data_IF_306356060321
#
_entry.id   IF_306356060321
#
_cell.length_a   1.000
_cell.length_b   1.000
_cell.length_c   1.000
_cell.angle_alpha   90.00
_cell.angle_beta   90.00
_cell.angle_gamma   90.00
#
_symmetry.space_group_name_H-M   'P 1'
#
loop_
_entity.id
_entity.type
_entity.pdbx_description
1 polymer ?
#
# COMPACT_ATOMS: atom_id res chain seq x y z
N UNK A 1 36.12 -43.49 43.23
CA UNK A 1 36.27 -42.29 41.63
C UNK A 1 35.87 -42.85 40.59
N UNK A 2 35.98 -44.07 39.85
CA UNK A 2 35.59 -44.81 38.93
C UNK A 2 34.55 -45.13 38.30
N UNK A 3 33.38 -44.87 38.53
CA UNK A 3 32.20 -44.80 38.29
C UNK A 3 31.59 -44.17 37.12
N UNK A 4 32.44 -42.83 37.23
CA UNK A 4 32.07 -41.55 36.70
C UNK A 4 32.46 -41.55 35.57
N UNK A 5 33.48 -42.32 34.29
CA UNK A 5 33.97 -42.56 33.43
C UNK A 5 32.91 -43.10 32.74
N UNK A 6 32.25 -44.22 33.10
CA UNK A 6 31.11 -45.37 32.00
C UNK A 6 29.60 -44.30 32.11
N UNK A 7 29.75 -43.29 32.81
CA UNK A 7 28.26 -42.05 32.59
C UNK A 7 28.22 -41.08 31.64
N UNK A 8 29.70 -40.95 31.84
CA UNK A 8 30.05 -39.80 30.56
C UNK A 8 30.38 -40.33 29.23
N UNK A 9 30.86 -41.37 29.42
CA UNK A 9 30.94 -41.97 27.90
C UNK A 9 29.15 -42.37 27.44
N UNK A 10 28.76 -42.75 28.31
CA UNK A 10 27.27 -43.34 27.68
C UNK A 10 26.65 -41.88 27.54
N UNK A 11 26.83 -41.14 28.16
CA UNK A 11 26.35 -39.63 27.95
C UNK A 11 26.78 -38.90 26.79
N UNK A 12 28.06 -39.13 26.40
CA UNK A 12 28.43 -38.66 24.83
C UNK A 12 28.01 -39.19 24.12
N UNK A 13 27.18 -40.59 23.74
CA UNK A 13 27.00 -41.80 23.08
C UNK A 13 25.67 -41.16 22.65
N UNK A 14 24.84 -40.95 23.79
CA UNK A 14 23.91 -40.30 23.75
C UNK A 14 23.51 -38.98 23.36
N UNK A 15 23.98 -38.37 23.67
CA UNK A 15 24.00 -36.66 23.17
C UNK A 15 23.67 -36.32 21.63
N UNK A 16 24.31 -36.76 20.53
CA UNK A 16 23.54 -36.85 19.22
C UNK A 16 22.87 -37.20 18.85
N UNK A 17 22.00 -38.57 19.90
CA UNK A 17 20.69 -38.96 19.53
C UNK A 17 19.36 -38.05 20.01
N UNK A 18 19.92 -36.81 21.22
CA UNK A 18 19.19 -36.26 21.64
C UNK A 18 18.99 -34.79 21.17
N UNK A 19 19.86 -34.63 20.09
CA UNK A 19 19.60 -33.39 19.44
C UNK A 19 18.37 -33.15 18.28
N UNK A 20 17.36 -32.48 18.58
CA UNK A 20 15.90 -32.44 18.29
C UNK A 20 16.43 -31.84 16.53
N UNK A 21 16.77 -32.38 15.74
CA UNK A 21 16.72 -31.77 14.16
C UNK A 21 15.50 -30.99 14.51
N UNK A 22 16.55 -29.92 13.62
CA UNK A 22 15.25 -28.94 13.14
C UNK A 22 14.99 -29.07 11.77
N UNK A 23 13.77 -28.43 11.21
CA UNK A 23 12.94 -28.75 10.16
C UNK A 23 14.04 -28.31 9.06
N UNK A 24 14.38 -28.27 8.19
CA UNK A 24 15.12 -27.44 7.19
C UNK A 24 14.21 -26.39 6.83
N UNK A 25 14.96 -24.86 6.47
CA UNK A 25 14.67 -23.92 5.91
C UNK A 25 13.68 -24.10 4.75
N UNK A 26 14.21 -24.72 3.88
CA UNK A 26 13.56 -25.58 2.72
C UNK A 26 12.84 -26.26 2.56
N UNK A 27 12.11 -27.08 2.53
CA UNK A 27 11.86 -28.71 2.13
C UNK A 27 11.45 -28.94 1.10
N UNK A 28 12.25 -30.07 0.24
CA UNK A 28 11.12 -30.77 -1.58
C UNK A 28 10.40 -31.63 -0.89
N UNK A 29 9.26 -31.54 -1.58
CA UNK A 29 8.02 -32.01 -1.36
C UNK A 29 8.08 -33.01 -3.00
N UNK A 30 8.33 -31.97 -4.04
CA UNK A 30 8.62 -32.56 -5.43
C UNK A 30 9.75 -31.84 -6.43
N UNK A 31 10.72 -32.29 -6.37
CA UNK A 31 11.55 -31.46 -7.41
C UNK A 31 10.93 -30.73 -8.22
N UNK A 32 11.61 -30.04 -8.79
CA UNK A 32 11.22 -28.54 -9.54
C UNK A 32 9.94 -28.31 -9.61
N UNK A 33 9.18 -28.81 -8.70
CA UNK A 33 8.02 -28.21 -8.99
C UNK A 33 6.85 -28.05 -7.17
N UNK A 34 7.49 -28.46 -6.02
CA UNK A 34 7.13 -28.24 -4.85
C UNK A 34 7.90 -28.44 -3.52
N UNK A 35 7.88 -26.62 -3.33
CA UNK A 35 8.87 -26.50 -1.98
C UNK A 35 7.94 -26.28 -1.05
N UNK A 36 8.41 -26.38 0.09
CA UNK A 36 7.90 -25.71 1.30
C UNK A 36 9.14 -24.80 2.09
N UNK A 37 8.71 -23.32 1.97
CA UNK A 37 9.98 -22.65 2.90
C UNK A 37 9.30 -22.46 4.26
N UNK A 38 10.04 -22.80 4.95
CA UNK A 38 9.64 -22.40 6.78
C UNK A 38 10.35 -20.53 6.65
N UNK A 39 9.84 -19.93 6.72
CA UNK A 39 10.28 -18.14 6.76
C UNK A 39 10.46 -18.11 8.29
N UNK A 40 11.51 -17.81 8.31
CA UNK A 40 11.75 -17.27 10.29
C UNK A 40 11.02 -15.94 10.17
N UNK A 41 10.23 -15.71 11.30
CA UNK A 41 9.50 -14.13 11.70
C UNK A 41 10.22 -13.72 12.69
N UNK A 42 10.71 -12.57 12.63
CA UNK A 42 11.73 -12.01 13.47
C UNK A 42 10.50 -10.67 14.01
N UNK A 43 10.60 -11.12 15.42
CA UNK A 43 9.95 -10.27 16.37
C UNK A 43 8.12 -10.43 15.99
N UNK A 44 7.65 -11.35 15.55
CA UNK A 44 6.41 -11.17 14.95
C UNK A 44 5.31 -11.88 16.25
N UNK A 45 4.62 -11.68 16.29
CA UNK A 45 3.61 -12.16 17.47
C UNK A 45 3.51 -14.04 17.35
N UNK A 46 3.50 -14.37 17.95
CA UNK A 46 3.26 -16.17 18.01
C UNK A 46 1.06 -16.15 18.47
N UNK A 47 0.46 -16.58 18.05
CA UNK A 47 -1.29 -16.71 18.27
C UNK A 47 -1.20 -17.72 18.46
N UNK A 48 -2.03 -18.13 19.81
CA UNK A 48 -2.40 -19.46 19.93
C UNK A 48 -3.73 -19.22 20.72
N UNK A 49 -4.33 -20.33 20.47
CA UNK A 49 -5.55 -20.69 21.45
C UNK A 49 -5.42 -21.57 22.46
N UNK A 50 -5.50 -20.96 24.22
CA UNK A 50 -5.34 -22.52 24.79
C UNK A 50 -6.53 -22.98 24.76
N UNK A 51 -6.07 -24.67 24.59
CA UNK A 51 -7.47 -25.70 24.79
C UNK A 51 -7.11 -26.90 25.80
N UNK A 52 -6.09 -26.12 26.78
CA UNK A 52 -6.13 -27.27 28.16
C UNK A 52 -7.17 -27.59 28.76
N UNK A 53 -8.71 -26.62 28.90
CA UNK A 53 -9.72 -26.76 29.20
C UNK A 53 -10.59 -27.76 28.39
N UNK A 54 -10.21 -28.05 27.36
CA UNK A 54 -10.88 -29.56 26.70
C UNK A 54 -11.94 -28.44 25.43
N UNK A 55 -11.71 -26.98 25.69
CA UNK A 55 -12.28 -26.05 24.90
C UNK A 55 -11.38 -25.10 24.25
N UNK A 56 -11.79 -24.86 22.96
CA UNK A 56 -11.04 -23.57 22.29
C UNK A 56 -11.27 -21.86 23.01
N UNK A 57 -10.21 -21.73 23.83
CA UNK A 57 -10.03 -20.88 24.25
C UNK A 57 -10.00 -19.74 23.22
N UNK A 58 -10.11 -18.14 23.91
CA UNK A 58 -9.69 -17.05 23.10
C UNK A 58 -8.43 -17.18 22.73
N UNK A 59 -8.35 -16.54 21.32
CA UNK A 59 -7.06 -16.33 20.32
C UNK A 59 -6.06 -15.22 21.59
N UNK A 60 -4.66 -15.80 21.86
CA UNK A 60 -4.05 -15.11 22.58
C UNK A 60 -2.46 -14.80 21.77
N UNK A 61 -1.92 -13.88 22.58
CA UNK A 61 -0.55 -13.70 21.69
C UNK A 61 0.61 -14.20 22.50
N UNK A 62 1.39 -14.63 22.30
CA UNK A 62 2.78 -14.85 22.81
C UNK A 62 3.74 -14.71 22.00
N UNK A 63 5.14 -14.61 22.90
CA UNK A 63 6.37 -14.27 22.10
C UNK A 63 7.38 -15.04 21.83
N UNK A 64 6.74 -16.22 21.35
CA UNK A 64 7.88 -16.91 20.77
C UNK A 64 8.46 -16.77 19.09
N UNK A 65 9.82 -17.89 19.03
CA UNK A 65 10.31 -17.40 17.79
C UNK A 65 9.67 -18.53 16.70
N UNK A 66 8.64 -17.82 15.74
CA UNK A 66 7.78 -17.65 14.62
C UNK A 66 8.57 -17.74 13.67
N UNK A 67 7.60 -18.99 13.01
CA UNK A 67 7.95 -19.45 11.63
C UNK A 67 6.93 -19.16 10.51
N UNK A 68 6.65 -18.49 9.19
CA UNK A 68 5.56 -18.42 8.65
C UNK A 68 5.91 -19.80 7.56
N UNK A 69 4.82 -20.61 7.24
CA UNK A 69 5.25 -21.63 6.22
C UNK A 69 4.72 -21.03 4.42
N UNK A 70 5.13 -21.31 3.49
CA UNK A 70 5.36 -21.20 2.77
C UNK A 70 4.85 -22.55 1.43
N UNK A 71 3.74 -23.00 1.10
CA UNK A 71 3.67 -23.82 -0.22
C UNK A 71 3.84 -23.26 -1.48
N UNK A 72 5.12 -23.58 -2.10
CA UNK A 72 5.73 -23.27 -3.62
C UNK A 72 5.13 -23.85 -4.52
N UNK A 73 4.18 -23.92 -5.25
CA UNK A 73 3.44 -25.17 -5.85
C UNK A 73 3.67 -24.59 -7.64
N UNK A 74 4.54 -25.15 -8.65
CA UNK A 74 4.39 -24.68 -10.09
C UNK A 74 3.49 -25.73 -10.79
N UNK A 75 2.51 -25.93 -11.14
CA UNK A 75 1.57 -27.04 -11.50
C UNK A 75 2.22 -27.28 -13.17
N UNK A 76 1.89 -28.96 -12.94
CA UNK A 76 2.24 -28.98 -14.61
C UNK A 76 0.96 -28.49 -16.07
N UNK A 77 -0.12 -28.47 -15.51
CA UNK A 77 -0.75 -28.02 -16.41
C UNK A 77 -0.78 -26.50 -16.72
N UNK A 78 -0.58 -25.45 -15.69
CA UNK A 78 -0.18 -24.17 -15.93
C UNK A 78 0.88 -24.02 -15.64
N UNK A 79 1.90 -23.87 -16.68
CA UNK A 79 3.24 -23.48 -16.45
C UNK A 79 3.82 -21.79 -15.89
N UNK A 80 2.29 -21.22 -16.56
CA UNK A 80 2.84 -19.70 -16.47
C UNK A 80 2.01 -19.30 -15.05
N UNK A 81 2.25 -19.89 -14.14
CA UNK A 81 1.69 -19.24 -12.83
C UNK A 81 2.38 -20.35 -11.56
N UNK A 82 2.87 -19.51 -10.70
CA UNK A 82 2.95 -20.36 -9.14
C UNK A 82 2.49 -19.77 -8.03
N UNK A 83 2.01 -20.98 -7.84
CA UNK A 83 0.88 -21.04 -6.42
C UNK A 83 1.54 -20.68 -4.96
N UNK A 84 1.06 -19.68 -4.53
CA UNK A 84 1.97 -19.83 -3.15
C UNK A 84 0.95 -20.02 -1.90
N UNK A 85 1.07 -20.52 -0.97
CA UNK A 85 -0.15 -21.01 0.23
C UNK A 85 -1.75 -20.95 -1.14
N UNK A 86 -1.82 -21.38 -2.22
CA UNK A 86 -2.83 -21.33 -2.88
C UNK A 86 -2.75 -19.95 -3.79
N UNK A 87 -2.45 -18.91 -3.55
CA UNK A 87 -2.65 -17.87 -4.44
C UNK A 87 -2.27 -17.78 -5.48
N UNK A 88 -2.60 -17.54 -6.74
CA UNK A 88 -2.07 -17.49 -7.52
C UNK A 88 -1.14 -16.91 -8.31
N UNK A 89 -0.17 -16.53 -8.83
CA UNK A 89 0.87 -15.37 -8.92
C UNK A 89 1.40 -15.43 -10.76
N UNK A 90 0.92 -14.98 -11.44
CA UNK A 90 1.29 -14.92 -12.95
C UNK A 90 2.58 -14.91 -12.53
N UNK A 91 3.84 -15.42 -13.75
CA UNK A 91 5.21 -15.37 -13.96
C UNK A 91 5.31 -14.40 -14.90
N UNK A 92 4.49 -13.31 -15.39
CA UNK A 92 4.53 -12.54 -16.52
C UNK A 92 5.68 -11.38 -16.02
N UNK A 93 6.30 -11.37 -16.94
CA UNK A 93 7.92 -9.96 -16.54
C UNK A 93 7.29 -8.75 -17.69
N UNK A 94 5.68 -8.72 -17.28
CA UNK A 94 5.42 -7.71 -18.13
C UNK A 94 4.66 -6.90 -16.68
N UNK A 95 4.79 -5.73 -17.00
CA UNK A 95 4.68 -4.68 -15.34
C UNK A 95 3.04 -4.32 -15.54
N UNK A 96 2.14 -4.39 -16.21
CA UNK A 96 1.03 -3.74 -16.32
C UNK A 96 0.50 -5.20 -15.60
N UNK A 97 0.45 -6.05 -16.28
CA UNK A 97 -0.43 -7.47 -16.07
C UNK A 97 -0.25 -7.98 -14.28
N UNK A 98 0.91 -7.45 -13.50
CA UNK A 98 1.21 -7.86 -12.71
C UNK A 98 0.83 -6.86 -11.45
N UNK A 99 0.40 -5.89 -11.98
CA UNK A 99 -0.10 -4.74 -10.96
C UNK A 99 -1.51 -4.52 -10.81
N UNK A 100 -2.33 -5.16 -11.34
CA UNK A 100 -3.61 -5.32 -11.34
C UNK A 100 -3.96 -6.51 -10.44
N UNK A 101 -3.62 -7.46 -10.45
CA UNK A 101 -3.83 -8.89 -10.05
C UNK A 101 -3.10 -9.52 -9.18
N UNK A 102 -2.22 -8.88 -8.09
CA UNK A 102 -1.51 -9.84 -7.10
C UNK A 102 -2.27 -10.12 -5.79
N UNK A 103 -2.43 -11.38 -5.75
CA UNK A 103 -3.54 -11.88 -4.96
C UNK A 103 -3.46 -11.65 -3.22
N UNK A 104 -4.05 -11.98 -2.62
CA UNK A 104 -4.22 -12.23 -0.72
C UNK A 104 -3.37 -13.26 -0.94
N UNK A 105 -2.68 -13.18 0.25
CA UNK A 105 -1.87 -14.68 0.63
C UNK A 105 -1.62 -14.62 2.27
N UNK A 106 -2.57 -16.01 2.54
CA UNK A 106 -2.18 -16.44 4.00
C UNK A 106 -1.22 -17.36 4.19
N UNK A 107 -0.30 -16.99 5.24
CA UNK A 107 0.60 -17.92 6.20
C UNK A 107 0.35 -18.83 7.16
N UNK A 108 0.05 -20.08 7.07
CA UNK A 108 -0.01 -20.37 8.39
C UNK A 108 1.28 -19.92 9.34
N UNK A 109 1.39 -19.58 10.26
CA UNK A 109 2.46 -19.60 11.55
C UNK A 109 2.95 -20.81 12.08
N UNK A 110 4.08 -21.40 12.72
CA UNK A 110 4.67 -22.34 13.77
C UNK A 110 5.78 -22.42 13.77
N UNK A 111 6.52 -22.94 15.36
CA UNK A 111 7.56 -22.62 15.87
C UNK A 111 8.65 -22.97 14.97
N UNK A 112 9.64 -21.99 15.34
CA UNK A 112 11.05 -22.23 14.15
C UNK A 112 11.56 -23.58 14.65
N UNK A 113 11.64 -24.13 16.11
CA UNK A 113 12.13 -24.56 16.19
C UNK A 113 11.43 -26.78 15.82
N UNK A 114 10.24 -26.49 14.63
CA UNK A 114 9.55 -27.01 14.40
C UNK A 114 10.73 -28.79 13.81
N UNK A 115 10.22 -29.27 14.11
CA UNK A 115 10.68 -30.71 13.94
C UNK A 115 10.64 -31.59 12.42
N UNK A 116 11.18 -32.14 11.55
CA UNK A 116 10.90 -32.35 10.57
C UNK A 116 9.72 -33.68 10.29
N UNK A 117 10.09 -34.18 11.42
CA UNK A 117 8.71 -35.39 11.83
C UNK A 117 7.69 -34.70 11.84
N UNK A 118 7.50 -33.48 13.00
CA UNK A 118 6.31 -32.44 13.15
C UNK A 118 5.53 -32.14 11.91
N UNK A 119 7.02 -31.82 10.43
CA UNK A 119 6.34 -30.80 9.56
C UNK A 119 6.07 -31.78 8.73
N UNK A 120 6.29 -33.14 8.91
CA UNK A 120 6.06 -34.16 7.43
C UNK A 120 4.43 -34.41 8.65
N UNK A 121 4.10 -34.14 9.55
CA UNK A 121 2.60 -34.72 10.24
C UNK A 121 1.69 -33.01 10.06
N UNK A 122 2.08 -32.12 10.05
CA UNK A 122 1.14 -31.34 9.84
C UNK A 122 0.94 -31.39 8.03
N UNK A 123 1.82 -31.20 7.36
CA UNK A 123 1.51 -30.96 5.78
C UNK A 123 0.42 -32.64 5.33
N UNK A 124 0.77 -33.55 6.67
CA UNK A 124 -0.11 -34.96 6.24
C UNK A 124 -1.43 -34.96 6.81
N UNK A 125 -1.67 -34.18 7.65
CA UNK A 125 -3.04 -34.02 8.71
C UNK A 125 -3.74 -32.83 8.42
N UNK A 126 -3.17 -31.96 7.64
CA UNK A 126 -3.59 -30.76 7.73
C UNK A 126 -4.24 -30.33 5.86
N UNK A 127 -4.33 -30.92 5.34
CA UNK A 127 -4.57 -30.39 3.78
C UNK A 127 -5.14 -28.78 3.50
N UNK A 128 -5.92 -28.71 4.43
CA UNK A 128 -6.46 -26.92 4.30
C UNK A 128 -5.62 -26.45 5.10
N UNK A 129 -4.33 -26.09 5.48
CA UNK A 129 -3.39 -25.64 6.31
C UNK A 129 -2.89 -23.93 5.20
N UNK A 130 -2.99 -24.98 4.21
CA UNK A 130 -2.18 -23.83 2.92
C UNK A 130 -3.72 -23.08 1.85
N UNK A 131 -5.09 -24.07 2.07
CA UNK A 131 -6.22 -23.17 1.41
C UNK A 131 -7.00 -22.81 2.20
N UNK A 132 -6.53 -21.21 3.47
CA UNK A 132 -7.60 -20.91 4.17
C UNK A 132 -7.93 -19.29 3.29
N UNK A 133 -8.31 -19.75 2.17
CA UNK A 133 -8.68 -18.34 1.70
C UNK A 133 -9.89 -18.22 2.60
N UNK A 134 -10.62 -17.32 2.87
CA UNK A 134 -11.81 -16.83 3.78
C UNK A 134 -12.52 -17.39 4.42
N UNK A 135 -12.41 -18.95 5.18
CA UNK A 135 -13.20 -19.51 5.75
C UNK A 135 -12.41 -18.99 7.64
N UNK A 136 -12.67 -17.94 8.21
CA UNK A 136 -12.12 -17.48 9.91
C UNK A 136 -12.96 -18.64 10.66
N UNK A 137 -13.23 -19.34 10.05
CA UNK A 137 -14.48 -20.36 11.88
C UNK A 137 -13.68 -21.63 11.46
N UNK A 138 -13.31 -22.16 10.75
CA UNK A 138 -12.58 -23.56 10.83
C UNK A 138 -11.38 -24.23 10.80
N UNK A 139 -10.37 -23.57 10.80
CA UNK A 139 -8.87 -24.01 10.66
C UNK A 139 -8.15 -23.73 12.10
N UNK A 140 -8.28 -25.01 12.62
CA UNK A 140 -7.12 -25.32 13.88
C UNK A 140 -6.37 -24.32 13.77
N UNK A 141 -5.34 -23.75 12.71
CA UNK A 141 -4.09 -24.00 12.65
C UNK A 141 -3.87 -21.90 12.48
N UNK A 142 -3.61 -20.90 13.34
CA UNK A 142 -3.74 -19.36 13.13
C UNK A 142 -2.64 -19.07 11.88
N UNK A 143 -3.62 -18.56 11.12
CA UNK A 143 -2.56 -17.51 9.97
C UNK A 143 -2.61 -16.25 9.87
N UNK A 144 -1.65 -15.53 9.53
CA UNK A 144 -1.38 -14.04 8.88
C UNK A 144 -2.00 -13.73 7.37
N UNK A 145 -2.26 -13.09 7.48
CA UNK A 145 -2.33 -12.23 6.30
C UNK A 145 -1.37 -11.58 5.81
N UNK A 146 -0.69 -11.70 4.77
CA UNK A 146 0.55 -10.82 4.29
C UNK A 146 0.56 -9.54 3.30
N UNK A 147 1.03 -8.90 3.59
CA UNK A 147 1.48 -7.60 2.70
C UNK A 147 2.85 -7.46 2.20
N UNK A 148 2.95 -8.03 1.57
CA UNK A 148 4.54 -8.50 0.42
C UNK A 148 4.94 -7.62 -0.84
N UNK A 149 6.22 -7.18 -0.96
CA UNK A 149 6.73 -6.99 -2.19
C UNK A 149 6.93 -8.19 -3.05
N UNK A 150 6.90 -8.34 -4.38
CA UNK A 150 7.35 -9.30 -5.13
C UNK A 150 8.00 -8.12 -6.33
N UNK A 151 9.23 -9.21 -6.69
CA UNK A 151 9.94 -8.77 -8.05
C UNK A 151 10.17 -10.34 -8.66
N UNK A 152 9.88 -10.09 -10.14
CA UNK A 152 10.28 -11.03 -11.16
C UNK A 152 11.11 -10.31 -12.13
N UNK A 153 11.95 -10.67 -11.93
CA UNK A 153 13.39 -10.26 -13.32
C UNK A 153 13.92 -10.82 -13.78
N UNK A 154 13.93 -11.23 -15.22
CA UNK A 154 15.35 -12.12 -16.31
C UNK A 154 16.75 -11.84 -15.78
N UNK A 155 17.09 -12.98 -15.76
CA UNK A 155 18.72 -13.25 -15.23
C UNK A 155 19.54 -13.43 -16.63
N UNK A 156 18.86 -14.20 -17.36
CA UNK A 156 19.43 -15.01 -18.64
C UNK A 156 18.10 -14.86 -19.64
N UNK A 157 18.69 -14.96 -20.71
CA UNK A 157 17.61 -14.67 -21.96
C UNK A 157 17.48 -16.31 -23.09
N UNK A 158 18.45 -16.75 -22.49
CA UNK A 158 18.51 -18.30 -23.07
C UNK A 158 19.27 -19.36 -22.63
N UNK A 159 18.96 -20.46 -22.14
CA UNK A 159 17.62 -20.42 -21.61
C UNK A 159 17.04 -19.92 -20.83
N UNK A 160 15.67 -19.35 -21.05
CA UNK A 160 15.13 -18.21 -20.09
C UNK A 160 14.89 -18.58 -18.39
N UNK A 161 16.08 -17.74 -17.76
CA UNK A 161 16.02 -18.00 -16.37
C UNK A 161 15.30 -16.32 -15.65
N UNK A 162 13.95 -16.64 -14.56
CA UNK A 162 13.62 -15.83 -14.38
C UNK A 162 14.25 -15.97 -12.54
N UNK A 163 14.38 -14.76 -12.12
CA UNK A 163 14.56 -14.49 -9.88
C UNK A 163 13.46 -14.42 -9.91
N UNK A 164 12.06 -14.72 -9.38
CA UNK A 164 11.59 -14.38 -8.45
C UNK A 164 11.87 -14.36 -6.94
N UNK A 165 11.36 -12.88 -5.98
CA UNK A 165 11.60 -12.52 -4.94
C UNK A 165 10.40 -12.36 -4.52
N UNK A 166 9.89 -12.66 -3.34
CA UNK A 166 8.94 -12.49 -2.32
C UNK A 166 9.48 -12.05 -0.86
N UNK A 167 9.34 -10.69 -0.17
CA UNK A 167 9.73 -10.06 0.32
C UNK A 167 8.46 -9.54 1.30
N UNK A 168 8.23 -9.53 2.82
CA UNK A 168 6.84 -9.73 3.42
C UNK A 168 7.30 -8.53 4.04
N UNK A 169 6.20 -7.51 3.80
CA UNK A 169 6.22 -6.29 4.67
C UNK A 169 6.17 -5.60 6.03
N UNK A 170 4.29 -6.93 6.24
CA UNK A 170 3.38 -6.73 7.12
C UNK A 170 2.69 -8.02 7.56
N UNK A 171 1.98 -8.44 8.35
CA UNK A 171 1.85 -9.44 9.14
C UNK A 171 0.00 -8.62 9.45
N UNK A 172 -0.87 -9.70 9.16
CA UNK A 172 -2.00 -9.06 9.56
C UNK A 172 -3.13 -9.73 9.85
N UNK A 173 -3.43 -9.68 11.45
CA UNK A 173 -4.42 -10.74 11.86
C UNK A 173 -6.13 -10.52 12.36
N UNK A 174 -6.76 -10.92 12.01
CA UNK A 174 -8.37 -10.26 12.47
C UNK A 174 -8.76 -10.96 13.75
N UNK A 175 -8.03 -12.20 13.50
CA UNK A 175 -8.47 -13.31 14.89
C UNK A 175 -8.37 -12.43 16.62
N UNK A 176 -7.59 -11.34 16.60
CA UNK A 176 -7.88 -10.75 17.83
C UNK A 176 -8.64 -9.46 18.08
N UNK A 177 -9.02 -9.07 19.42
CA UNK A 177 -9.81 -7.87 19.40
C UNK A 177 -9.11 -7.29 20.28
N UNK A 178 -8.15 -5.69 20.04
CA UNK A 178 -8.05 -5.27 18.76
C UNK A 178 -7.34 -6.27 17.52
N UNK A 179 -7.83 -5.86 16.29
CA UNK A 179 -7.11 -6.46 15.24
C UNK A 179 -5.57 -6.28 15.48
N UNK A 180 -4.76 -7.70 14.98
CA UNK A 180 -3.26 -7.39 15.02
C UNK A 180 -2.75 -6.77 13.56
N UNK A 181 -1.77 -5.95 13.64
CA UNK A 181 -0.89 -5.47 12.73
C UNK A 181 0.70 -5.90 13.27
N UNK A 182 1.35 -6.40 12.14
CA UNK A 182 2.80 -6.33 12.78
C UNK A 182 3.71 -5.95 11.32
N UNK A 183 4.29 -4.84 11.35
CA UNK A 183 4.90 -4.91 10.43
C UNK A 183 6.87 -5.30 10.56
N UNK A 184 6.86 -6.51 9.77
CA UNK A 184 7.98 -7.36 9.54
C UNK A 184 9.08 -6.33 8.58
N UNK A 185 9.48 -4.93 9.33
CA UNK A 185 10.56 -4.71 8.70
C UNK A 185 11.87 -4.37 8.63
N UNK A 186 12.41 -5.51 9.64
CA UNK A 186 13.75 -6.19 10.51
C UNK A 186 14.57 -5.83 8.93
N UNK A 187 15.66 -5.60 9.35
CA UNK A 187 16.76 -5.93 8.19
C UNK A 187 17.90 -7.06 8.12
N UNK A 188 17.19 -7.46 9.11
CA UNK A 188 17.62 -9.22 9.46
C UNK A 188 16.78 -10.37 8.94
N UNK A 189 15.61 -9.92 8.89
CA UNK A 189 14.57 -10.66 7.82
C UNK A 189 14.76 -10.99 6.97
N UNK A 190 14.63 -12.38 6.41
CA UNK A 190 14.71 -12.86 5.37
C UNK A 190 14.14 -12.78 4.03
N UNK A 191 14.09 -13.08 3.06
CA UNK A 191 13.16 -13.18 2.07
C UNK A 191 12.91 -14.48 0.94
N UNK A 192 12.19 -14.91 0.37
CA UNK A 192 12.21 -15.97 -0.51
C UNK A 192 12.71 -15.47 -1.66
N UNK A 193 13.70 -16.31 -2.24
CA UNK A 193 14.11 -16.25 -3.62
C UNK A 193 14.21 -17.60 -3.88
N UNK A 194 13.39 -17.51 -5.38
CA UNK A 194 13.20 -18.66 -6.31
C UNK A 194 13.98 -18.68 -8.13
N UNK A 195 14.92 -19.70 -8.29
CA UNK A 195 15.35 -19.50 -9.39
C UNK A 195 14.48 -20.64 -10.53
N UNK A 196 14.23 -19.98 -11.62
CA UNK A 196 13.04 -20.60 -12.57
C UNK A 196 13.79 -20.35 -13.65
N UNK A 197 14.18 -22.03 -14.12
CA UNK A 197 14.52 -22.05 -15.47
C UNK A 197 13.16 -22.28 -16.63
N UNK A 198 13.51 -21.99 -17.84
CA UNK A 198 12.35 -22.24 -18.78
C UNK A 198 13.34 -23.56 -19.08
N UNK A 199 12.40 -24.53 -18.92
CA UNK A 199 12.29 -26.12 -19.56
C UNK A 199 12.27 -25.93 -20.98
N UNK A 200 13.21 -26.73 -21.84
CA UNK A 200 13.03 -27.03 -23.65
C UNK A 200 11.79 -28.12 -23.80
N UNK A 201 11.26 -27.31 -24.75
CA UNK A 201 9.47 -28.29 -25.17
C UNK A 201 10.09 -29.40 -25.59
N UNK A 202 10.21 -30.84 -25.26
CA UNK A 202 10.25 -32.31 -25.48
C UNK A 202 9.60 -32.46 -26.51
N UNK A 203 7.82 -32.19 -26.06
CA UNK A 203 7.01 -33.15 -27.10
C UNK A 203 6.27 -31.90 -27.08
N UNK A 204 5.47 -32.45 -28.49
CA UNK A 204 4.22 -31.47 -28.95
C UNK A 204 3.04 -31.23 -28.03
N UNK A 205 2.93 -32.09 -27.29
CA UNK A 205 2.29 -31.92 -25.95
C UNK A 205 2.55 -31.08 -24.79
N UNK A 206 3.88 -31.04 -24.45
CA UNK A 206 4.35 -30.13 -23.51
C UNK A 206 3.35 -28.12 -23.84
N UNK A 207 3.29 -28.33 -22.77
CA UNK A 207 2.48 -26.89 -22.53
C UNK A 207 3.73 -25.69 -23.07
N UNK A 208 3.23 -24.30 -23.65
CA UNK A 208 4.81 -23.70 -24.32
C UNK A 208 4.63 -22.91 -22.81
N UNK A 209 6.45 -22.92 -23.09
CA UNK A 209 7.37 -22.34 -21.89
C UNK A 209 6.94 -22.67 -20.48
N UNK A 210 7.34 -24.42 -19.98
CA UNK A 210 7.28 -24.77 -18.93
C UNK A 210 8.18 -24.27 -18.03
N UNK A 211 8.08 -23.61 -16.85
CA UNK A 211 9.51 -23.72 -16.16
C UNK A 211 9.32 -24.73 -14.62
N UNK A 212 10.91 -24.64 -14.35
CA UNK A 212 11.08 -25.27 -13.43
C UNK A 212 12.07 -24.92 -12.08
N UNK A 213 11.46 -25.28 -10.97
CA UNK A 213 12.16 -24.11 -10.15
C UNK A 213 13.71 -25.39 -9.45
N UNK A 214 14.71 -24.49 -9.72
CA UNK A 214 16.03 -25.07 -10.05
C UNK A 214 16.62 -24.59 -8.49
N UNK A 215 16.53 -23.61 -7.97
CA UNK A 215 16.58 -22.89 -6.59
C UNK A 215 15.47 -22.31 -6.04
N UNK A 216 15.32 -22.75 -4.99
CA UNK A 216 14.73 -22.05 -3.58
C UNK A 216 15.55 -21.91 -2.44
N UNK A 217 15.40 -20.56 -2.03
CA UNK A 217 16.29 -20.74 -0.80
C UNK A 217 15.63 -19.04 0.00
N UNK A 218 16.25 -19.14 0.94
CA UNK A 218 16.40 -17.93 2.10
C UNK A 218 17.07 -16.50 1.38
N UNK A 219 17.21 -15.88 1.47
CA UNK A 219 18.07 -14.30 0.77
C UNK A 219 18.15 -13.36 1.64
N UNK A 220 19.31 -12.76 2.01
CA UNK A 220 18.59 -11.78 2.96
C UNK A 220 18.29 -10.73 2.29
N UNK A 221 17.83 -9.63 2.65
CA UNK A 221 17.11 -8.52 1.92
C UNK A 221 18.01 -7.65 1.46
N UNK A 222 18.03 -7.04 0.60
CA UNK A 222 18.79 -6.34 -0.08
C UNK A 222 18.67 -4.74 0.62
N UNK A 223 19.81 -4.48 0.92
CA UNK A 223 19.88 -2.66 1.28
C UNK A 223 19.36 -2.07 0.56
N UNK A 224 18.42 -0.70 0.96
CA UNK A 224 18.16 -0.11 0.39
C UNK A 224 19.30 0.99 -0.45
N UNK A 225 20.10 0.51 -1.63
CA UNK A 225 21.42 0.85 -1.89
C UNK A 225 20.56 1.29 -3.75
N UNK A 226 19.89 2.65 -3.43
CA UNK A 226 19.27 3.48 -4.43
C UNK A 226 17.61 2.68 -5.12
N UNK A 227 17.32 4.02 -4.89
CA UNK A 227 15.36 3.99 -5.78
C UNK A 227 14.88 3.25 -6.85
N UNK A 228 15.75 3.36 -7.69
CA UNK A 228 16.36 2.72 -9.28
C UNK A 228 15.74 1.36 -9.53
N UNK A 229 16.00 0.25 -8.08
CA UNK A 229 15.50 -0.71 -8.75
C UNK A 229 13.48 -1.03 -8.25
N UNK A 230 13.51 -0.02 -7.89
CA UNK A 230 11.24 0.01 -7.66
C UNK A 230 10.58 -0.19 -9.07
N UNK A 231 11.76 -0.07 -10.37
CA UNK A 231 10.77 -0.46 -11.80
C UNK A 231 10.24 -1.78 -12.11
N UNK A 232 10.74 -2.93 -11.21
CA UNK A 232 10.40 -4.20 -11.27
C UNK A 232 9.92 -4.78 -10.05
N UNK A 233 9.58 -4.01 -9.10
CA UNK A 233 8.80 -4.34 -7.82
C UNK A 233 7.57 -3.84 -7.63
N UNK A 234 6.79 -4.95 -7.35
CA UNK A 234 5.23 -4.66 -6.93
C UNK A 234 4.74 -4.85 -5.80
N UNK A 235 4.17 -4.19 -5.24
CA UNK A 235 3.66 -4.42 -3.77
C UNK A 235 2.10 -4.25 -4.02
N UNK A 236 1.82 -5.63 -2.56
CA UNK A 236 0.62 -5.79 -2.22
C UNK A 236 0.72 -5.42 -0.50
N UNK A 237 -0.57 -4.87 -0.71
CA UNK A 237 -0.88 -4.46 0.80
C UNK A 237 -2.29 -5.29 0.85
N UNK A 238 -2.36 -6.24 2.40
CA UNK A 238 -3.19 -7.14 2.72
C UNK A 238 -4.67 -6.05 2.79
N UNK A 239 -4.61 -5.05 3.61
CA UNK A 239 -5.48 -3.85 4.20
C UNK A 239 -6.01 -3.80 2.73
N UNK A 240 -5.97 -3.38 1.55
CA UNK A 240 -6.35 -2.83 0.49
C UNK A 240 -7.04 -3.53 -0.41
N UNK A 241 -7.09 -5.00 0.16
CA UNK A 241 -8.06 -5.70 -0.89
C UNK A 241 -9.34 -5.40 0.38
N UNK A 242 -10.52 -5.93 -0.12
CA UNK A 242 -11.83 -5.68 0.00
C UNK A 242 -12.10 -7.30 0.50
N UNK A 243 -13.05 -7.43 1.46
CA UNK A 243 -14.14 -8.69 1.95
C UNK A 243 -14.52 -9.36 0.54
N UNK A 244 -14.08 -9.09 -0.88
CA UNK A 244 -14.42 -10.21 -2.03
C UNK A 244 -13.13 -10.26 -2.70
N UNK A 245 -11.99 -10.08 -2.41
CA UNK A 245 -10.78 -10.02 -2.65
C UNK A 245 -10.73 -9.33 -4.28
N UNK A 246 -11.17 -8.32 -4.32
CA UNK A 246 -10.90 -7.25 -5.64
C UNK A 246 -10.33 -5.62 -4.75
N UNK A 247 -9.03 -5.90 -5.40
CA UNK A 247 -8.39 -4.46 -5.52
C UNK A 247 -9.50 -3.08 -6.34
N UNK A 248 -10.10 -2.40 -5.84
CA UNK A 248 -10.85 -0.96 -6.53
C UNK A 248 -12.25 -1.27 -6.70
N UNK A 249 -12.83 -2.00 -6.15
CA UNK A 249 -14.61 -1.78 -5.77
C UNK A 249 -14.85 -0.61 -5.51
N UNK A 250 -15.75 0.16 -5.79
CA UNK A 250 -16.28 1.86 -5.29
C UNK A 250 -16.27 2.00 -4.00
N UNK A 251 -16.38 1.32 -3.21
CA UNK A 251 -16.29 1.14 -1.63
C UNK A 251 -14.56 1.60 -1.17
N UNK A 252 -13.83 0.85 -2.14
CA UNK A 252 -11.79 1.40 -1.92
C UNK A 252 -11.63 2.76 -2.41
N UNK A 253 -12.27 3.02 -3.88
CA UNK A 253 -12.38 4.72 -3.75
C UNK A 253 -13.32 5.52 -3.08
N UNK A 254 -14.22 5.26 -2.68
CA UNK A 254 -14.87 6.06 -1.37
C UNK A 254 -13.93 5.71 -0.14
N UNK A 255 -13.37 4.96 0.40
CA UNK A 255 -12.28 4.87 1.39
C UNK A 255 -10.81 5.56 1.24
N UNK A 256 -10.32 5.73 0.09
CA UNK A 256 -9.40 6.25 -0.69
C UNK A 256 -9.49 7.84 -0.63
N UNK A 257 -10.64 7.44 -1.08
CA UNK A 257 -11.13 9.56 -1.43
C UNK A 257 -11.74 9.93 0.01
N UNK A 258 -12.39 9.63 1.39
CA UNK A 258 -12.70 9.83 2.19
C UNK A 258 -10.81 9.96 3.38
N UNK A 259 -10.50 8.94 2.84
CA UNK A 259 -9.01 8.92 3.96
C UNK A 259 -8.25 10.27 3.13
N UNK A 260 -8.12 10.37 1.92
CA UNK A 260 -7.07 11.78 1.50
C UNK A 260 -8.30 12.99 1.35
N UNK A 261 -9.46 12.76 1.40
CA UNK A 261 -10.29 13.84 2.29
C UNK A 261 -9.75 14.05 3.99
N UNK A 262 -10.03 13.40 4.67
CA UNK A 262 -9.51 13.40 6.30
C UNK A 262 -8.01 13.62 5.91
N UNK A 263 -7.21 13.56 5.24
CA UNK A 263 -5.83 13.90 5.13
C UNK A 263 -5.76 15.51 4.63
N UNK A 264 -6.55 15.84 3.99
CA UNK A 264 -7.06 17.07 3.44
C UNK A 264 -7.22 18.09 4.28
N UNK A 265 -8.21 17.56 5.25
CA UNK A 265 -9.39 17.96 6.35
C UNK A 265 -8.09 18.27 7.56
N UNK A 266 -7.25 17.29 7.38
CA UNK A 266 -6.48 17.40 8.70
C UNK A 266 -5.28 18.42 8.43
N UNK A 267 -4.70 18.64 6.86
CA UNK A 267 -3.67 19.52 5.98
C UNK A 267 -4.68 20.75 6.59
N UNK A 268 -3.55 21.66 6.83
CA UNK A 268 -4.52 22.91 7.73
C UNK A 268 -4.71 24.10 6.78
N UNK A 269 -5.17 23.91 5.78
CA UNK A 269 -5.92 24.75 4.56
C UNK A 269 -6.94 25.08 5.32
N UNK A 270 -7.57 24.15 6.13
CA UNK A 270 -9.28 24.54 6.74
C UNK A 270 -8.74 25.40 8.08
N UNK A 271 -7.77 25.17 8.36
CA UNK A 271 -6.99 26.05 9.94
C UNK A 271 -7.10 27.65 8.89
N UNK A 272 -6.29 27.73 7.90
CA UNK A 272 -5.91 28.89 7.10
C UNK A 272 -7.39 29.16 6.62
N UNK A 273 -8.41 29.05 6.04
CA UNK A 273 -9.56 29.50 5.56
C UNK A 273 -10.65 29.88 6.64
N UNK A 274 -10.41 29.30 7.58
CA UNK A 274 -11.21 29.41 9.26
C UNK A 274 -10.84 31.29 9.58
N UNK A 275 -9.71 30.65 9.94
CA UNK A 275 -8.68 32.08 9.80
C UNK A 275 -8.94 33.02 8.98
N UNK A 276 -9.19 33.27 7.55
CA UNK A 276 -9.38 34.08 6.72
C UNK A 276 -10.81 34.54 6.83
N UNK A 277 -11.30 33.75 7.60
CA UNK A 277 -13.23 33.99 7.70
C UNK A 277 -13.28 34.77 8.53
N UNK A 278 -12.65 34.49 9.43
CA UNK A 278 -12.10 35.21 10.99
C UNK A 278 -11.81 36.37 10.67
N UNK A 279 -10.59 36.73 9.88
CA UNK A 279 -10.24 38.03 9.75
C UNK A 279 -11.33 38.94 9.15
N UNK A 280 -11.59 38.32 7.89
CA UNK A 280 -12.80 39.31 7.38
C UNK A 280 -14.28 39.22 7.73
N UNK A 281 -14.58 38.49 8.88
CA UNK A 281 -15.71 38.41 9.37
C UNK A 281 -15.40 39.66 10.87
N UNK A 282 -14.17 39.95 11.54
CA UNK A 282 -13.49 41.15 12.43
C UNK A 282 -13.66 42.87 11.44
N UNK A 283 -12.79 42.25 10.12
CA UNK A 283 -13.05 43.63 9.64
C UNK A 283 -14.30 43.87 9.05
N UNK A 284 -15.30 43.12 8.59
CA UNK A 284 -16.27 43.91 8.66
C UNK A 284 -17.22 43.75 9.91
N UNK A 285 -16.99 44.08 10.99
CA UNK A 285 -17.57 44.22 12.29
C UNK A 285 -16.66 45.20 12.70
N UNK A 286 -15.53 45.65 12.21
CA UNK A 286 -14.60 46.90 12.39
C UNK A 286 -15.24 48.46 11.41
N UNK A 287 -16.00 47.58 10.06
CA UNK A 287 -15.99 48.81 9.35
C UNK A 287 -17.94 48.96 9.71
N UNK A 288 -18.28 47.76 10.43
CA UNK A 288 -19.74 48.24 11.12
C UNK A 288 -19.80 48.99 12.32
N UNK A 289 -18.68 49.07 13.06
CA UNK A 289 -18.95 49.38 14.06
C UNK A 289 -17.52 51.05 14.06
N UNK A 290 -17.54 51.21 12.85
CA UNK A 290 -17.01 52.91 12.08
C UNK A 290 -17.98 52.85 11.63
N UNK A 291 -18.74 52.61 10.96
CA UNK A 291 -19.54 53.65 10.39
C UNK A 291 -21.20 53.61 10.81
N UNK A 292 -21.63 52.73 11.78
CA UNK A 292 -22.34 52.97 12.88
C UNK A 292 -22.26 53.41 14.19
N UNK A 293 -20.39 53.68 14.48
CA UNK A 293 -19.82 54.29 15.76
C UNK A 293 -19.63 55.65 15.54
N UNK A 294 -18.87 55.91 14.34
CA UNK A 294 -18.26 57.25 14.03
C UNK A 294 -19.53 57.81 13.05
N UNK A 295 -21.04 57.33 12.65
CA UNK A 295 -21.99 57.93 11.96
C UNK A 295 -22.74 58.90 13.27
N UNK A 296 -22.83 58.58 14.55
CA UNK A 296 -23.14 58.95 15.36
C UNK A 296 -22.57 60.03 16.48
N UNK A 297 -21.53 60.39 15.73
CA UNK A 297 -20.36 61.79 16.08
C UNK A 297 -20.41 62.85 15.38
N UNK A 298 -21.26 63.04 14.18
CA UNK A 298 -21.52 64.07 13.28
C UNK A 298 -23.03 64.17 13.02
N UNK A 299 -23.89 64.55 14.17
CA UNK A 299 -25.11 65.08 14.05
C UNK A 299 -24.73 66.54 13.38
N UNK A 300 -25.31 66.97 12.31
CA UNK A 300 -25.32 68.40 12.16
C UNK A 300 -24.83 68.52 10.63
N UNK A 301 -24.22 67.73 9.86
CA UNK A 301 -23.75 67.96 8.24
C UNK A 301 -25.11 68.29 7.21
N UNK A 302 -25.74 67.30 7.48
CA UNK A 302 -27.58 67.32 6.99
C UNK A 302 -28.21 68.98 7.11
N UNK A 303 -28.04 69.64 8.42
CA UNK A 303 -28.88 70.65 8.33
C UNK A 303 -28.33 72.06 8.18
N UNK A 304 -26.85 71.66 7.64
CA UNK A 304 -26.25 73.09 7.11
C UNK A 304 -26.18 73.19 5.49
N UNK A 305 -26.39 72.27 4.98
CA UNK A 305 -27.16 72.67 3.09
C UNK A 305 -28.25 73.01 3.00
N UNK A 306 -29.28 72.73 4.18
CA UNK A 306 -30.73 73.18 3.90
C UNK A 306 -30.92 74.85 3.72
N UNK A 307 -29.96 75.71 4.55
CA UNK A 307 -30.38 76.70 5.63
C UNK A 307 -29.38 78.08 4.80
N UNK A 308 -29.00 77.35 3.21
CA UNK A 308 -28.34 78.60 2.71
C UNK A 308 -28.79 79.00 1.07
N UNK A 309 -29.90 79.60 1.82
CA UNK A 309 -30.97 81.06 1.02
C UNK A 309 -30.41 82.68 1.14
N UNK A 310 -29.41 83.12 0.48
CA UNK A 310 -29.85 84.35 0.79
C UNK A 310 -28.97 85.05 -0.42
N UNK A 311 -29.36 85.79 -0.81
CA UNK A 311 -28.65 86.85 -1.47
C UNK A 311 -26.75 87.49 -2.34
N UNK A 312 -26.57 87.41 -3.33
CA UNK A 312 -26.24 88.36 -4.50
C UNK A 312 -25.92 88.02 -5.65
N UNK A 313 -26.58 88.44 -7.05
CA UNK A 313 -26.43 89.60 -7.74
C UNK A 313 -25.49 90.40 -8.41
N UNK A 314 -25.30 90.08 -9.69
CA UNK A 314 -24.85 91.02 -10.40
C UNK A 314 -23.34 90.83 -11.04
N UNK A 315 -23.40 91.26 -12.48
CA UNK A 315 -22.21 91.15 -13.27
C UNK A 315 -21.20 90.62 -13.59
N UNK A 316 -20.98 89.75 -14.69
CA UNK A 316 -20.69 90.88 -16.42
C UNK A 316 -19.33 90.77 -16.55
N UNK A 317 -19.69 89.90 -17.71
CA UNK A 317 -17.96 90.27 -18.75
C UNK A 317 -17.98 88.55 -19.44
N UNK A 318 -18.91 89.24 -20.35
CA UNK A 318 -18.47 88.56 -22.23
C UNK A 318 -17.57 88.44 -22.57
N UNK A 319 -17.53 88.05 -23.52
CA UNK A 319 -16.12 88.25 -24.96
C UNK A 319 -15.14 87.11 -24.68
N UNK A 320 -15.36 85.91 -25.22
CA UNK A 320 -14.17 85.32 -26.86
C UNK A 320 -12.75 85.10 -26.25
N UNK A 321 -12.82 84.04 -25.32
CA UNK A 321 -11.45 82.87 -26.14
C UNK A 321 -11.69 82.08 -25.87
N UNK A 322 -11.63 80.91 -26.27
CA UNK A 322 -11.14 79.91 -27.04
C UNK A 322 -11.52 78.31 -25.80
N UNK A 323 -12.45 77.63 -26.62
CA UNK A 323 -12.07 76.23 -25.70
C UNK A 323 -13.08 75.68 -24.71
N UNK A 324 -14.50 75.49 -25.29
CA UNK A 324 -15.51 74.65 -24.84
C UNK A 324 -14.77 73.38 -23.99
N UNK A 325 -15.38 73.64 -22.91
CA UNK A 325 -16.63 72.42 -22.14
C UNK A 325 -15.92 70.70 -22.96
N UNK A 326 -15.85 69.65 -21.85
CA UNK A 326 -16.07 68.53 -22.39
C UNK A 326 -15.44 67.27 -21.84
N UNK A 327 -15.80 67.25 -20.29
CA UNK A 327 -15.75 65.27 -20.79
C UNK A 327 -14.45 64.71 -20.68
N UNK A 328 -14.24 63.38 -19.79
CA UNK A 328 -13.49 62.77 -19.86
C UNK A 328 -13.29 61.84 -20.95
N UNK A 329 -12.28 61.55 -21.50
CA UNK A 329 -11.75 61.05 -22.85
C UNK A 329 -11.78 59.39 -21.70
N UNK A 330 -12.44 58.51 -21.92
CA UNK A 330 -12.45 56.68 -22.61
C UNK A 330 -11.74 57.22 -23.92
N UNK A 331 -10.50 56.46 -23.44
CA UNK A 331 -9.77 55.73 -24.53
C UNK A 331 -10.71 54.17 -25.82
N UNK A 332 -10.63 54.48 -26.80
CA UNK A 332 -11.62 53.72 -27.89
C UNK A 332 -10.80 52.62 -28.11
N UNK A 333 -10.71 51.36 -28.68
CA UNK A 333 -10.67 49.96 -28.49
C UNK A 333 -10.18 49.84 -29.78
N UNK A 334 -9.16 51.28 -30.29
CA UNK A 334 -7.94 51.24 -31.74
C UNK A 334 -7.04 51.63 -30.80
N UNK A 335 -6.52 51.74 -30.04
CA UNK A 335 -5.09 52.30 -29.22
C UNK A 335 -5.08 50.99 -28.79
N UNK A 336 -5.51 50.06 -28.55
CA UNK A 336 -5.38 48.48 -28.07
C UNK A 336 -4.48 47.60 -29.09
N UNK A 337 -4.44 48.15 -30.09
CA UNK A 337 -3.45 47.43 -30.94
C UNK A 337 -3.94 46.36 -31.63
N UNK A 338 -5.01 45.75 -31.88
CA UNK A 338 -6.16 44.24 -32.33
C UNK A 338 -6.25 44.90 -33.85
N UNK A 339 -5.33 45.28 -35.12
CA UNK A 339 -5.88 44.87 -36.03
C UNK A 339 -4.75 44.12 -36.84
N UNK A 340 -6.32 42.96 -37.84
CA UNK A 340 -6.16 42.62 -38.71
C UNK A 340 -6.38 41.00 -38.76
N UNK A 341 -7.14 40.83 -39.23
CA UNK A 341 -7.31 38.99 -39.70
C UNK A 341 -6.85 38.18 -40.35
N UNK A 342 -6.57 37.08 -40.60
CA UNK A 342 -6.65 36.20 -41.67
C UNK A 342 -7.87 34.61 -41.35
N UNK A 343 -8.83 35.22 -41.78
CA UNK A 343 -9.43 33.76 -42.22
C UNK A 343 -9.91 32.92 -43.36
N UNK A 344 -9.23 31.41 -43.26
CA UNK A 344 -9.03 30.96 -44.40
C UNK A 344 -10.46 30.00 -44.15
N UNK A 345 -11.53 30.04 -44.73
CA UNK A 345 -12.24 29.16 -44.85
C UNK A 345 -11.99 27.91 -46.01
N UNK A 346 -12.80 26.80 -45.47
CA UNK A 346 -12.94 25.61 -46.31
C UNK A 346 -13.79 25.00 -45.38
N UNK A 347 -15.31 24.83 -46.04
CA UNK A 347 -15.61 24.70 -47.57
C UNK A 347 -16.29 22.99 -47.80
N UNK A 348 -17.25 22.58 -47.46
CA UNK A 348 -17.94 21.65 -47.29
C UNK A 348 -18.44 20.80 -48.90
N UNK A 349 -18.41 20.08 -48.50
CA UNK A 349 -18.84 19.02 -49.99
C UNK A 349 -19.47 17.46 -49.62
N UNK A 350 -20.71 17.45 -50.04
CA UNK A 350 -21.52 16.35 -50.11
C UNK A 350 -21.25 14.99 -49.42
#
# INVERSE_FOLDING_TARGET
>A
MILRAPLLLIAALVAPLCTADIAPEITTVAEGYSYIAKLPCLGCPFLFQDTSQGSNGPWTERKDHNALLFNITLPYANPTTIYINSAPIPLTTSPHSLSHSLPTIHAPQTLSDLSPADLSTLLSSTPHLFETTASHETSSAPSFGLSYRLSLRRIHPWPTALLFHLDITDLHSALLSPPLSHPATDAAQQMLELVLLQRPVRSALDPSTPFEIISARLAPRPRPRNPTSSAFQHTMRFLDWDAHGRKGTPAHTVAALTASLLAFIDSGVWALLVFVFAVLALFVLVCVFCVLGCGGWREDEYGRAQTGKGASRRKGGDVESGRGSGRGKFLSAEDLGLARARVVGVGKSD
#
